data_IF_272647229228
#
_entry.id   IF_272647229228
#
_cell.length_a   1.000
_cell.length_b   1.000
_cell.length_c   1.000
_cell.angle_alpha   90.00
_cell.angle_beta   90.00
_cell.angle_gamma   90.00
#
_symmetry.space_group_name_H-M   'P 1'
#
loop_
_entity.id
_entity.type
_entity.pdbx_description
1 polymer ?
#
# COMPACT_ATOMS: atom_id res chain seq x y z
N UNK A 1 2.06 6.25 -8.01
CA UNK A 1 1.95 6.33 -6.68
C UNK A 1 2.22 7.57 -5.73
N UNK A 2 1.36 7.88 -4.97
CA UNK A 2 1.11 9.20 -3.99
C UNK A 2 2.25 9.19 -3.27
N UNK A 3 2.77 10.35 -2.55
CA UNK A 3 3.89 9.78 -1.33
C UNK A 3 2.95 9.38 0.15
N UNK A 4 3.69 8.43 0.83
CA UNK A 4 3.25 8.29 2.13
C UNK A 4 3.41 9.10 3.46
N UNK A 5 2.68 9.92 4.29
CA UNK A 5 2.71 10.68 5.45
C UNK A 5 3.00 9.56 6.40
N UNK A 6 4.51 9.55 6.92
CA UNK A 6 4.38 8.89 8.39
C UNK A 6 4.98 9.90 9.43
N UNK A 7 4.65 10.31 10.65
CA UNK A 7 5.42 11.00 11.85
C UNK A 7 5.85 12.56 11.31
N UNK A 8 4.90 12.54 10.45
CA UNK A 8 5.35 14.07 10.07
C UNK A 8 6.40 14.29 8.97
N UNK A 9 6.82 12.97 8.19
CA UNK A 9 8.26 13.11 6.77
C UNK A 9 7.39 12.64 5.93
N UNK A 10 7.80 12.75 4.60
CA UNK A 10 6.99 12.07 3.59
C UNK A 10 7.71 11.06 2.51
N UNK A 11 8.10 9.99 1.71
CA UNK A 11 7.93 8.79 2.09
C UNK A 11 7.18 8.37 0.80
N UNK A 12 8.46 8.04 -0.10
CA UNK A 12 7.74 7.44 -1.87
C UNK A 12 8.77 6.46 -2.33
N UNK A 13 8.41 5.42 -2.51
CA UNK A 13 8.96 4.35 -3.44
C UNK A 13 9.46 4.78 -5.04
N UNK A 14 10.99 3.99 -5.49
CA UNK A 14 11.01 5.12 -6.79
C UNK A 14 12.12 3.91 -6.94
N UNK A 15 12.52 3.50 -8.40
CA UNK A 15 13.59 2.56 -8.94
C UNK A 15 15.29 3.06 -7.87
N UNK A 16 15.57 2.60 -8.18
CA UNK A 16 16.90 3.26 -8.01
C UNK A 16 18.01 3.32 -9.18
N UNK A 17 18.81 4.59 -9.22
CA UNK A 17 19.40 4.94 -10.07
C UNK A 17 20.58 4.04 -10.40
N UNK A 18 21.01 3.86 -9.36
CA UNK A 18 22.22 2.90 -9.48
C UNK A 18 22.22 1.50 -9.81
N UNK A 19 20.67 0.83 -9.43
CA UNK A 19 20.83 -0.81 -9.88
C UNK A 19 19.60 -0.66 -10.38
N UNK A 20 19.21 -0.70 -11.71
CA UNK A 20 18.19 -0.90 -12.30
C UNK A 20 16.90 -2.08 -11.86
N UNK A 21 17.40 -3.24 -11.26
CA UNK A 21 16.74 -4.16 -10.83
C UNK A 21 16.29 -3.76 -9.68
N UNK A 22 16.74 -2.39 -8.53
CA UNK A 22 16.30 -2.60 -7.17
C UNK A 22 15.24 -1.28 -7.06
N UNK A 23 14.54 -1.70 -5.62
CA UNK A 23 13.58 -0.07 -5.37
C UNK A 23 14.17 0.12 -4.05
N UNK A 24 13.92 1.44 -3.81
CA UNK A 24 14.25 2.45 -2.83
C UNK A 24 12.94 3.17 -2.17
N UNK A 25 13.04 3.50 -1.11
CA UNK A 25 12.17 4.35 -0.30
C UNK A 25 12.66 5.45 -0.13
N UNK A 26 12.56 7.22 -1.06
CA UNK A 26 12.79 8.23 -0.41
C UNK A 26 12.65 8.87 0.04
N UNK A 27 12.95 9.96 1.16
CA UNK A 27 11.98 10.81 2.08
C UNK A 27 12.94 12.40 1.48
N UNK A 28 11.74 13.44 2.07
CA UNK A 28 11.70 14.69 2.03
C UNK A 28 12.43 15.35 3.60
N UNK A 29 14.05 15.77 3.62
CA UNK A 29 14.30 15.93 4.57
C UNK A 29 13.88 17.35 4.92
N UNK A 30 13.10 17.99 5.31
CA UNK A 30 12.97 19.08 5.27
C UNK A 30 13.65 20.40 6.23
N UNK A 31 14.76 19.70 6.86
CA UNK A 31 15.82 20.37 7.60
C UNK A 31 16.86 21.05 6.59
N UNK A 32 17.11 20.61 5.68
CA UNK A 32 18.14 20.71 4.82
C UNK A 32 17.78 20.63 3.33
N UNK A 33 16.20 20.82 3.20
CA UNK A 33 15.57 21.14 1.79
C UNK A 33 16.11 19.81 0.70
N UNK A 34 16.25 18.56 1.00
CA UNK A 34 16.95 17.76 0.36
C UNK A 34 16.15 16.02 0.31
N UNK A 35 16.56 15.78 -1.28
CA UNK A 35 15.68 14.42 -0.74
C UNK A 35 16.76 13.38 -0.49
N UNK A 36 16.58 12.46 0.53
CA UNK A 36 17.47 11.39 0.80
C UNK A 36 16.84 9.73 0.27
N UNK A 37 18.09 8.95 0.29
CA UNK A 37 17.56 7.60 0.36
C UNK A 37 17.49 7.44 1.77
N UNK A 38 16.15 6.90 2.13
CA UNK A 38 15.54 6.22 3.45
C UNK A 38 16.39 4.65 3.70
N UNK A 39 15.64 3.92 2.88
CA UNK A 39 16.27 2.36 2.63
C UNK A 39 15.65 1.72 1.19
N UNK A 40 16.58 0.64 0.86
CA UNK A 40 16.48 -0.15 0.20
C UNK A 40 15.03 -0.69 0.52
N UNK A 41 14.28 -1.24 -0.82
CA UNK A 41 13.08 -2.22 -0.97
C UNK A 41 13.50 -3.62 -0.66
N UNK A 42 12.99 -4.68 0.32
CA UNK A 42 13.37 -6.22 0.58
C UNK A 42 13.25 -7.12 -1.15
N UNK A 43 12.29 -6.70 -1.66
CA UNK A 43 12.03 -6.94 -3.24
C UNK A 43 12.48 -6.34 -4.50
N UNK A 44 13.00 -7.27 -5.36
CA UNK A 44 13.73 -6.98 -6.47
C UNK A 44 12.81 -6.46 -7.66
N UNK A 45 13.22 -5.84 -8.56
CA UNK A 45 12.45 -5.50 -9.43
C UNK A 45 12.42 -6.04 -10.85
N UNK A 46 11.38 -7.17 -11.11
CA UNK A 46 10.87 -7.97 -11.90
C UNK A 46 10.52 -7.41 -13.12
N UNK A 47 9.77 -6.45 -12.99
CA UNK A 47 9.38 -5.79 -14.70
C UNK A 47 9.30 -4.30 -14.15
N UNK A 48 8.95 -3.03 -15.30
CA UNK A 48 9.02 -1.58 -14.87
C UNK A 48 7.74 -1.76 -14.69
N UNK A 49 6.90 -2.31 -14.82
CA UNK A 49 4.94 -1.96 -14.20
C UNK A 49 4.78 -3.17 -13.38
N UNK A 50 5.78 -3.51 -12.67
CA UNK A 50 5.22 -3.96 -11.00
C UNK A 50 4.61 -2.71 -10.27
N UNK A 51 3.53 -3.48 -9.43
CA UNK A 51 2.82 -2.59 -8.74
C UNK A 51 3.09 -2.32 -7.40
N UNK A 52 3.69 -1.40 -6.77
CA UNK A 52 4.42 -1.06 -5.43
C UNK A 52 3.36 -0.13 -4.84
N UNK A 53 2.76 -0.84 -3.32
CA UNK A 53 1.80 0.22 -2.94
C UNK A 53 2.85 0.53 -1.82
N UNK A 54 2.95 1.69 -0.99
CA UNK A 54 3.63 1.93 0.36
C UNK A 54 2.53 1.94 1.57
N UNK A 55 2.28 2.24 2.92
CA UNK A 55 1.39 2.02 3.78
C UNK A 55 1.95 1.70 4.90
N UNK A 56 1.31 2.51 5.97
CA UNK A 56 1.40 2.79 6.98
C UNK A 56 1.36 1.23 8.06
N UNK A 57 2.28 0.82 8.87
CA UNK A 57 1.95 -0.59 9.30
C UNK A 57 2.10 -0.94 10.91
N UNK A 58 1.10 -1.35 12.03
CA UNK A 58 1.29 -0.88 13.28
C UNK A 58 1.33 0.24 13.84
N UNK A 59 1.32 1.63 13.32
CA UNK A 59 1.65 2.60 13.93
C UNK A 59 2.59 3.58 13.00
N UNK A 60 3.98 2.91 13.48
CA UNK A 60 5.25 3.39 12.77
C UNK A 60 5.68 2.89 12.30
N UNK A 61 5.64 1.19 11.69
CA UNK A 61 6.22 0.65 10.86
C UNK A 61 5.69 0.81 8.82
N UNK A 62 6.49 0.27 8.22
CA UNK A 62 5.85 0.28 6.80
C UNK A 62 5.25 -0.69 6.80
N UNK A 63 4.46 -1.25 5.73
CA UNK A 63 4.18 -2.10 4.83
C UNK A 63 4.22 -2.07 3.34
N UNK A 64 5.06 -2.37 2.51
CA UNK A 64 5.12 -2.68 1.68
C UNK A 64 3.98 -4.09 0.78
N UNK A 65 3.41 -3.73 -0.55
CA UNK A 65 2.04 -4.63 -1.28
C UNK A 65 2.97 -4.18 -2.21
N UNK A 66 3.31 -5.47 -3.21
CA UNK A 66 4.05 -5.70 -4.63
C UNK A 66 2.84 -6.67 -4.86
N UNK A 67 2.86 -6.20 -6.41
CA UNK A 67 2.36 -7.00 -7.26
C UNK A 67 3.09 -7.34 -8.89
N UNK A 68 3.65 -8.61 -9.09
CA UNK A 68 4.81 -8.81 -10.08
C UNK A 68 3.91 -8.28 -11.35
N UNK A 69 4.04 -7.76 -12.31
CA UNK A 69 3.66 -7.37 -13.71
C UNK A 69 3.28 -8.96 -14.54
N UNK A 70 4.45 -9.97 -14.63
CA UNK A 70 4.29 -10.76 -15.54
C UNK A 70 3.58 -11.79 -14.26
N UNK A 71 4.25 -11.92 -13.52
CA UNK A 71 3.59 -13.36 -12.50
C UNK A 71 1.66 -13.24 -12.11
N UNK A 72 1.51 -11.46 -11.98
CA UNK A 72 0.47 -11.55 -10.78
C UNK A 72 0.78 -11.56 -9.65
N UNK A 73 1.89 -12.65 -9.35
CA UNK A 73 2.16 -12.76 -7.80
C UNK A 73 2.34 -11.17 -6.58
N UNK A 74 1.61 -11.01 -5.31
CA UNK A 74 1.51 -10.57 -4.78
C UNK A 74 2.42 -11.09 -3.35
N UNK A 75 2.78 -9.94 -3.20
CA UNK A 75 4.33 -9.87 -2.43
C UNK A 75 3.68 -8.88 -1.29
N UNK A 76 3.47 -9.33 0.53
CA UNK A 76 3.56 -8.29 1.07
C UNK A 76 4.66 -8.04 2.38
N UNK A 77 5.31 -7.29 2.32
CA UNK A 77 6.25 -6.96 2.90
C UNK A 77 5.80 -6.14 4.49
N UNK A 78 6.40 -6.28 5.46
CA UNK A 78 6.07 -5.12 6.27
C UNK A 78 8.03 -4.93 7.21
N UNK A 79 7.85 -3.88 7.75
CA UNK A 79 8.95 -3.83 8.75
C UNK A 79 9.33 -4.45 10.34
N UNK A 80 10.22 -5.26 10.86
CA UNK A 80 9.93 -5.84 11.91
C UNK A 80 9.83 -5.04 12.90
N UNK A 81 10.40 -3.70 12.85
CA UNK A 81 10.08 -2.56 13.86
C UNK A 81 9.62 -1.19 13.47
N UNK A 82 9.41 -0.33 14.58
CA UNK A 82 9.35 1.11 13.92
C UNK A 82 10.73 1.09 12.88
N UNK A 83 10.06 2.28 12.02
CA UNK A 83 10.97 2.64 11.17
C UNK A 83 12.13 3.92 12.01
N UNK A 84 13.59 3.73 12.03
CA UNK A 84 14.21 4.43 11.54
C UNK A 84 15.19 4.87 11.04
N UNK A 85 15.98 6.59 11.39
CA UNK A 85 17.14 6.00 10.42
C UNK A 85 18.18 5.44 10.17
N UNK A 86 18.59 4.34 11.38
CA UNK A 86 19.72 3.41 10.87
C UNK A 86 19.50 2.37 10.10
N UNK A 87 18.41 1.49 9.95
CA UNK A 87 18.38 -0.17 9.66
C UNK A 87 17.33 -0.25 9.94
N UNK A 88 16.44 -0.25 7.77
CA UNK A 88 15.06 -0.79 8.13
C UNK A 88 15.19 -2.56 7.85
N UNK A 89 14.95 -3.21 8.94
CA UNK A 89 14.12 -3.97 8.71
C UNK A 89 13.41 -5.21 8.28
N UNK A 90 13.38 -5.71 6.77
CA UNK A 90 11.62 -6.25 6.27
C UNK A 90 11.69 -7.70 6.58
N UNK A 91 10.20 -8.04 7.00
CA UNK A 91 10.08 -9.55 7.11
C UNK A 91 9.26 -9.61 5.44
N UNK A 92 8.98 -10.34 5.03
CA UNK A 92 7.58 -10.95 4.44
C UNK A 92 7.12 -11.63 5.12
N UNK A 93 5.67 -10.54 5.10
CA UNK A 93 4.66 -10.82 5.92
C UNK A 93 3.49 -12.19 4.90
N UNK A 94 3.28 -12.03 3.82
CA UNK A 94 2.45 -13.32 2.66
C UNK A 94 3.10 -12.95 1.34
N UNK A 95 3.20 -13.96 0.69
CA UNK A 95 3.22 -14.49 -0.85
C UNK A 95 1.94 -15.15 -1.06
N UNK A 96 1.26 -14.26 -2.05
CA UNK A 96 -0.14 -14.92 -2.85
C UNK A 96 -0.45 -15.00 -3.63
N UNK A 97 -0.60 -16.21 -4.18
CA UNK A 97 -0.70 -16.70 -5.00
C UNK A 97 -1.55 -16.18 -6.93
N UNK A 98 -1.35 -15.84 -7.82
CA UNK A 98 -1.70 -15.23 -8.86
C UNK A 98 -3.80 -15.46 -9.25
N UNK A 99 -4.03 -16.94 -8.59
CA UNK A 99 -5.68 -17.31 -8.58
C UNK A 99 -6.24 -16.39 -8.27
N UNK A 100 -7.57 -15.73 -8.21
CA UNK A 100 -8.76 -15.10 -7.83
C UNK A 100 -8.26 -13.75 -7.21
N UNK A 101 -6.86 -13.22 -7.42
CA UNK A 101 -6.47 -12.07 -6.88
C UNK A 101 -6.63 -10.85 -7.82
N UNK A 102 -7.40 -9.58 -7.69
CA UNK A 102 -7.04 -8.63 -8.69
C UNK A 102 -5.93 -8.04 -9.33
N UNK A 103 -5.85 -7.63 -10.30
CA UNK A 103 -5.02 -7.18 -11.08
C UNK A 103 -4.70 -5.83 -10.57
N UNK A 104 -3.86 -5.63 -9.92
CA UNK A 104 -3.58 -4.15 -9.62
C UNK A 104 -2.50 -3.15 -10.44
N UNK A 105 -1.43 -3.61 -11.12
CA UNK A 105 -1.10 -3.05 -12.55
C UNK A 105 -2.55 -2.28 -13.29
N UNK A 106 -2.07 -1.43 -14.21
CA UNK A 106 -2.45 -0.57 -14.94
C UNK A 106 -4.28 0.05 -14.73
N UNK A 107 -4.65 -0.40 -13.01
CA UNK A 107 -6.24 -0.12 -12.57
C UNK A 107 -6.13 1.52 -13.09
N UNK A 108 -8.08 1.45 -13.31
CA UNK A 108 -8.12 2.72 -13.35
C UNK A 108 -8.20 3.83 -12.11
N UNK A 109 -8.32 2.78 -11.09
CA UNK A 109 -8.45 3.52 -9.92
C UNK A 109 -6.80 3.53 -9.09
N UNK A 110 -6.92 4.12 -7.95
CA UNK A 110 -5.43 4.19 -6.93
C UNK A 110 -5.67 3.10 -6.30
N UNK A 111 -4.34 2.25 -5.66
CA UNK A 111 -4.80 0.99 -4.93
C UNK A 111 -4.86 1.78 -3.97
N UNK A 112 -5.09 1.29 -2.73
CA UNK A 112 -4.94 1.05 -1.43
C UNK A 112 -5.80 -0.11 -0.11
N UNK A 113 -4.63 -0.91 1.03
CA UNK A 113 -4.59 -1.86 0.89
C UNK A 113 -4.26 -1.38 2.86
N UNK A 114 -4.44 -1.98 3.32
CA UNK A 114 -4.06 -2.48 5.17
C UNK A 114 -3.84 -3.92 5.46
N UNK A 115 -3.40 -4.26 6.57
CA UNK A 115 -3.13 -5.46 7.23
C UNK A 115 -3.67 -5.15 8.82
N UNK A 116 -5.22 -6.56 8.64
CA UNK A 116 -5.49 -6.74 10.02
C UNK A 116 -5.29 -8.28 10.07
N UNK A 117 -4.86 -8.58 11.37
CA UNK A 117 -4.52 -10.09 12.04
C UNK A 117 -4.24 -11.11 11.18
N UNK A 118 -3.40 -10.91 9.70
CA UNK A 118 -2.62 -11.41 8.69
C UNK A 118 -3.56 -11.28 7.66
N UNK A 119 -5.03 -10.80 7.08
CA UNK A 119 -5.57 -10.50 6.41
C UNK A 119 -5.44 -9.20 6.03
N UNK A 120 -4.73 -9.39 4.55
CA UNK A 120 -4.82 -8.58 3.80
C UNK A 120 -6.10 -7.76 3.05
N UNK A 121 -6.55 -6.61 3.23
CA UNK A 121 -7.61 -5.92 2.85
C UNK A 121 -7.45 -4.93 1.57
N UNK A 122 -7.95 -4.62 0.13
CA UNK A 122 -7.63 -4.11 -0.79
C UNK A 122 -8.54 -3.12 -1.17
N UNK A 123 -8.82 -2.25 -1.39
CA UNK A 123 -9.56 -1.63 -2.66
C UNK A 123 -8.65 -0.82 -3.65
N UNK A 124 -9.14 -1.52 -5.12
CA UNK A 124 -8.99 -1.24 -6.27
C UNK A 124 -10.04 -1.32 -6.73
N UNK A 125 -10.21 -1.05 -8.20
CA UNK A 125 -11.02 -1.40 -9.20
C UNK A 125 -10.91 -2.64 -10.01
N UNK A 126 -12.10 -3.25 -10.37
CA UNK A 126 -12.25 -4.17 -10.88
C UNK A 126 -11.68 -4.34 -12.26
N UNK A 127 -10.46 -5.28 -12.79
CA UNK A 127 -10.77 -5.53 -14.13
C UNK A 127 -11.60 -5.58 -15.13
N UNK A 128 -12.58 -6.68 -14.69
CA UNK A 128 -13.93 -6.56 -16.11
C UNK A 128 -15.09 -5.31 -15.82
N UNK A 129 -15.30 -4.74 -14.79
CA UNK A 129 -16.34 -3.64 -14.56
C UNK A 129 -15.83 -2.37 -13.89
N UNK A 130 -14.24 -2.36 -13.89
CA UNK A 130 -14.13 -0.69 -13.67
C UNK A 130 -14.81 -0.53 -12.33
N UNK A 131 -15.58 -1.01 -11.44
CA UNK A 131 -16.21 -0.51 -10.48
C UNK A 131 -15.41 -1.05 -9.29
N UNK A 132 -15.71 -0.06 -7.90
CA UNK A 132 -14.65 0.19 -6.79
C UNK A 132 -14.62 -1.43 -6.26
N UNK A 133 -13.97 -1.69 -6.15
CA UNK A 133 -14.22 -3.02 -4.77
C UNK A 133 -13.18 -3.44 -3.66
N UNK A 134 -14.00 -3.90 -2.73
CA UNK A 134 -12.72 -4.42 -1.76
C UNK A 134 -12.71 -5.61 -1.73
N UNK A 135 -11.36 -5.99 -1.84
CA UNK A 135 -11.08 -7.79 -1.61
C UNK A 135 -10.71 -7.88 -0.20
N UNK A 136 -11.02 -9.23 0.31
CA UNK A 136 -10.52 -9.29 1.72
C UNK A 136 -9.75 -10.77 1.37
N UNK A 137 -8.54 -10.94 1.51
CA UNK A 137 -7.50 -11.87 0.87
C UNK A 137 -7.12 -12.46 2.54
N UNK A 138 -7.32 -13.81 2.47
CA UNK A 138 -6.36 -14.67 3.54
C UNK A 138 -6.34 -16.46 3.23
N UNK A 139 -5.21 -16.17 2.98
CA UNK A 139 -4.31 -17.80 3.08
C UNK A 139 -5.19 -17.74 0.94
N UNK A 140 -5.86 -19.09 1.28
CA UNK A 140 -6.15 -19.09 -0.39
C UNK A 140 -7.76 -18.58 -0.70
N UNK A 141 -7.71 -17.65 0.11
CA UNK A 141 -9.85 -17.18 -0.01
C UNK A 141 -9.33 -15.74 -0.16
N UNK A 142 -9.90 -15.27 -1.09
CA UNK A 142 -10.56 -14.14 -1.62
C UNK A 142 -11.86 -13.71 -1.72
N UNK A 143 -12.26 -12.71 -0.83
CA UNK A 143 -13.75 -12.44 -0.87
C UNK A 143 -13.59 -11.12 -1.74
N UNK A 144 -14.51 -10.77 -3.08
CA UNK A 144 -14.47 -9.69 -3.53
C UNK A 144 -15.72 -8.74 -2.77
N UNK A 145 -16.41 -7.45 -2.67
CA UNK A 145 -17.14 -6.60 -2.21
C UNK A 145 -17.28 -5.71 -3.32
N UNK A 146 -18.14 -5.22 -4.11
CA UNK A 146 -18.28 -4.43 -4.89
C UNK A 146 -18.66 -2.64 -4.10
N UNK A 147 -18.13 -1.73 -4.31
CA UNK A 147 -18.50 -0.90 -3.55
C UNK A 147 -19.12 0.23 -4.73
N UNK A 148 -19.93 0.70 -4.40
CA UNK A 148 -20.68 2.00 -5.46
C UNK A 148 -21.29 1.15 -7.00
N UNK A 149 -21.44 2.06 -7.74
CA UNK A 149 -22.50 1.57 -9.11
C UNK A 149 -21.48 2.24 -10.47
N UNK A 150 -20.48 1.42 -11.26
CA UNK A 150 -20.41 2.02 -12.45
C UNK A 150 -18.89 2.17 -12.18
N UNK A 151 -18.06 2.58 -13.22
CA UNK A 151 -16.72 2.67 -13.25
C UNK A 151 -16.21 4.53 -13.00
N UNK A 152 -16.03 4.66 -11.95
CA UNK A 152 -15.40 5.46 -11.34
C UNK A 152 -14.62 5.59 -10.56
N UNK A 153 -13.80 7.10 -10.98
CA UNK A 153 -12.52 7.20 -10.55
C UNK A 153 -12.57 7.15 -8.92
N UNK A 154 -12.21 6.89 -8.15
CA UNK A 154 -12.50 6.97 -6.84
C UNK A 154 -10.73 7.21 -5.96
N UNK A 155 -10.89 8.22 -5.08
CA UNK A 155 -9.38 8.56 -4.21
C UNK A 155 -9.54 7.40 -2.80
N UNK A 156 -8.97 6.66 -2.33
CA UNK A 156 -9.16 6.31 -0.95
C UNK A 156 -8.14 6.79 0.05
N UNK A 157 -9.41 6.99 1.41
CA UNK A 157 -8.51 7.15 2.88
C UNK A 157 -8.62 6.09 3.37
N UNK A 158 -7.66 5.43 4.06
CA UNK A 158 -7.51 4.41 4.69
C UNK A 158 -7.74 4.67 5.47
N UNK A 159 -8.71 5.34 6.81
CA UNK A 159 -8.85 5.60 7.99
C UNK A 159 -8.63 4.82 8.78
N UNK A 160 -7.22 4.35 9.21
CA UNK A 160 -7.06 3.87 10.68
C UNK A 160 -7.95 4.77 12.19
N UNK A 161 -9.09 3.94 12.69
CA UNK A 161 -9.43 4.21 13.87
C UNK A 161 -8.80 4.36 14.93
N UNK A 162 -7.81 5.59 14.79
CA UNK A 162 -7.15 5.49 16.15
C UNK A 162 -8.63 5.99 17.23
N UNK A 163 -8.12 5.26 18.53
CA UNK A 163 -8.96 5.28 19.95
C UNK A 163 -9.47 7.07 20.47
N UNK A 164 -9.26 7.62 19.22
CA UNK A 164 -9.63 8.89 19.66
C UNK A 164 -10.74 9.38 19.08
N UNK A 165 -11.66 8.93 20.15
CA UNK A 165 -13.09 9.55 19.36
C UNK A 165 -13.27 10.98 18.67
N UNK A 166 -13.80 10.61 17.34
CA UNK A 166 -14.12 12.19 16.39
C UNK A 166 -14.69 12.86 17.72
N UNK A 167 -14.71 14.04 17.53
CA UNK A 167 -15.61 15.41 18.34
C UNK A 167 -16.74 15.29 17.73
N UNK A 168 -17.38 15.37 19.16
CA UNK A 168 -18.88 15.28 18.81
C UNK A 168 -19.58 16.11 17.73
N UNK A 169 -18.69 17.34 17.63
CA UNK A 169 -19.25 18.10 16.81
C UNK A 169 -19.51 18.32 15.32
N UNK A 170 -19.18 16.68 14.57
CA UNK A 170 -19.34 16.26 13.36
C UNK A 170 -20.65 15.25 13.17
N UNK A 171 -21.44 14.87 14.27
CA UNK A 171 -22.56 14.34 14.13
C UNK A 171 -23.69 14.96 13.52
N UNK A 172 -23.83 13.99 12.08
CA UNK A 172 -25.16 14.89 11.44
C UNK A 172 -26.29 14.61 12.37
N UNK A 173 -27.45 15.81 12.87
CA UNK A 173 -28.51 15.73 12.85
C UNK A 173 -29.14 14.74 12.42
N UNK A 174 -29.84 14.19 13.25
CA UNK A 174 -30.79 13.01 13.58
C UNK A 174 -32.40 13.57 12.77
N UNK A 175 -32.33 13.69 11.83
CA UNK A 175 -33.51 14.06 11.43
C UNK A 175 -34.83 12.74 12.04
#
# INVERSE_FOLDING_TARGET
>A
MGPLSLNGNLYWVTSNPDDTNEYLIRSFDFSNEMFRTFCLLPCRKNHSRDELVLAVYKRDGFSLLKQCYVTGEIEVWVTKNKISEEEVVWINLMTLPTSNLPKLVNNLCGVSYFIFDKTLIMCCGDEETGAACTYIVREDMCKKIQIGLGIDRFSHCVYLPNFIPVPSEFKPLRV
#
